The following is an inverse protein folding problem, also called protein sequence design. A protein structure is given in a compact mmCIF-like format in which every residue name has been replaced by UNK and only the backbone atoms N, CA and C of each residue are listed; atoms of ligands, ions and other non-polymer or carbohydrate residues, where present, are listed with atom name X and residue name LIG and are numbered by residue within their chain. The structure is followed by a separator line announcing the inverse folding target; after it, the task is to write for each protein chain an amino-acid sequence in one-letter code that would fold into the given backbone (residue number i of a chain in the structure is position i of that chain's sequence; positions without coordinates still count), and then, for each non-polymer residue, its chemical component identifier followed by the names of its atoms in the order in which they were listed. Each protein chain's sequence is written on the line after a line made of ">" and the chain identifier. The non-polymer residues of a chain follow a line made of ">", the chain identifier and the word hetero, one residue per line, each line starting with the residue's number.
data_IF_435047221686
#
_entry.id   IF_435047221686
#
_cell.length_a   1.000
_cell.length_b   1.000
_cell.length_c   1.000
_cell.angle_alpha   90.00
_cell.angle_beta   90.00
_cell.angle_gamma   90.00
#
_symmetry.space_group_name_H-M   'P 1'
#
loop_
_entity.id
_entity.type
_entity.pdbx_description
1 polymer ?
#
# COMPACT_ATOMS: atom_id res chain seq x y z
N UNK A 1 -17.95 -15.97 -8.69
CA UNK A 1 -16.64 -16.90 -10.18
C UNK A 1 -15.70 -15.91 -10.25
N UNK A 2 -15.11 -14.72 -9.84
CA UNK A 2 -14.39 -13.38 -10.35
C UNK A 2 -13.17 -14.41 -10.97
N UNK A 3 -12.88 -14.74 -11.89
CA UNK A 3 -11.62 -14.82 -12.54
C UNK A 3 -10.89 -13.50 -12.30
N UNK A 4 -10.23 -12.92 -11.31
CA UNK A 4 -9.09 -12.02 -11.36
C UNK A 4 -8.16 -12.17 -12.38
N UNK A 5 -8.12 -12.67 -13.81
CA UNK A 5 -6.72 -12.31 -14.52
C UNK A 5 -6.15 -10.93 -14.00
N UNK A 6 -5.75 -10.38 -13.17
CA UNK A 6 -4.56 -9.21 -13.09
C UNK A 6 -3.39 -9.82 -12.13
N UNK A 7 -2.32 -9.30 -12.50
CA UNK A 7 -1.29 -10.05 -11.69
C UNK A 7 -1.45 -9.55 -10.17
N UNK A 8 -1.54 -10.76 -9.39
CA UNK A 8 -1.70 -11.18 -8.20
C UNK A 8 -1.16 -9.68 -7.40
N UNK A 9 -2.47 -9.81 -6.40
CA UNK A 9 -1.32 -8.67 -4.92
C UNK A 9 -0.37 -9.71 -4.34
N UNK A 10 0.40 -8.41 -3.88
CA UNK A 10 1.85 -9.33 -3.59
C UNK A 10 1.62 -8.90 -1.88
N UNK A 11 1.97 -9.36 -1.25
CA UNK A 11 1.40 -8.67 0.52
C UNK A 11 2.84 -9.07 0.64
N UNK A 12 3.19 -8.38 2.09
CA UNK A 12 4.37 -8.47 2.73
C UNK A 12 4.10 -7.82 4.11
N UNK A 13 4.78 -8.44 5.41
CA UNK A 13 4.77 -7.72 6.45
C UNK A 13 5.65 -7.56 7.54
N UNK A 14 5.52 -6.50 7.87
CA UNK A 14 6.58 -6.07 9.13
C UNK A 14 5.95 -5.89 10.39
N UNK A 15 7.21 -5.78 11.29
CA UNK A 15 6.62 -6.06 12.57
C UNK A 15 7.82 -4.77 12.85
N UNK A 16 7.36 -3.71 13.93
CA UNK A 16 8.13 -2.61 14.49
C UNK A 16 7.88 -2.66 16.05
N UNK A 17 8.94 -2.17 16.69
CA UNK A 17 8.31 -1.92 18.41
C UNK A 17 9.78 -0.75 18.49
N UNK A 18 10.51 -0.99 19.22
CA UNK A 18 12.29 0.09 18.91
C UNK A 18 13.13 -0.21 17.88
N UNK A 19 12.99 -1.31 17.20
CA UNK A 19 13.39 -1.48 15.63
C UNK A 19 12.37 -2.02 14.77
N UNK A 20 12.54 -2.32 13.72
CA UNK A 20 11.60 -2.89 12.61
C UNK A 20 12.43 -3.67 11.61
N UNK A 21 11.65 -5.24 11.59
CA UNK A 21 12.27 -6.11 10.95
C UNK A 21 10.86 -6.60 10.26
N UNK A 22 11.54 -7.45 8.59
CA UNK A 22 10.70 -8.23 7.69
C UNK A 22 10.21 -9.05 8.75
N UNK A 23 8.72 -9.69 8.99
CA UNK A 23 8.31 -11.16 9.25
C UNK A 23 7.97 -12.04 8.07
N UNK A 24 7.63 -11.46 7.11
CA UNK A 24 6.93 -11.94 5.53
C UNK A 24 7.29 -11.48 4.35
N UNK A 25 8.18 -12.41 4.05
CA UNK A 25 8.84 -11.31 2.42
C UNK A 25 7.84 -11.06 1.37
N UNK A 26 7.48 -10.80 0.25
CA UNK A 26 6.84 -10.58 -0.65
C UNK A 26 6.20 -12.01 -1.16
N UNK A 27 4.96 -12.17 -0.98
CA UNK A 27 4.74 -13.21 -1.61
C UNK A 27 2.98 -13.29 -1.78
N UNK A 28 3.02 -13.71 -2.92
CA UNK A 28 1.20 -13.47 -3.53
C UNK A 28 0.20 -14.83 -2.75
N UNK A 29 1.06 -15.52 -2.00
CA UNK A 29 0.07 -16.73 -0.78
C UNK A 29 -0.09 -16.20 0.11
N UNK A 30 -1.38 -15.27 0.04
CA UNK A 30 -2.07 -15.52 1.14
C UNK A 30 -2.39 -15.76 2.30
N UNK A 31 -2.33 -17.22 2.54
CA UNK A 31 -2.07 -18.09 3.49
C UNK A 31 -0.37 -17.80 3.82
N UNK A 32 0.39 -17.80 3.61
CA UNK A 32 1.72 -17.57 3.99
C UNK A 32 1.40 -16.46 4.72
N UNK A 33 1.11 -15.60 4.69
CA UNK A 33 0.63 -14.34 5.41
C UNK A 33 -0.09 -14.39 6.80
N UNK A 34 -0.97 -15.09 5.88
CA UNK A 34 -1.85 -15.32 7.52
C UNK A 34 -1.66 -16.46 8.58
N UNK A 35 -0.50 -17.19 8.13
CA UNK A 35 -0.17 -18.20 9.28
C UNK A 35 1.14 -16.98 9.94
N UNK A 36 1.79 -16.53 9.42
CA UNK A 36 2.89 -15.52 9.73
C UNK A 36 2.09 -14.67 10.78
N UNK A 37 1.30 -13.82 10.48
CA UNK A 37 -0.19 -13.55 11.47
C UNK A 37 -0.28 -14.44 12.64
N UNK A 38 -0.38 -15.47 13.27
CA UNK A 38 -1.17 -16.45 14.10
C UNK A 38 0.73 -16.08 14.62
N UNK A 39 1.54 -16.72 14.07
CA UNK A 39 2.38 -16.81 14.79
C UNK A 39 3.56 -15.77 15.77
N UNK A 40 2.37 -14.43 15.26
CA UNK A 40 3.21 -13.17 15.83
C UNK A 40 2.84 -13.30 17.72
N UNK A 41 4.10 -13.18 18.62
CA UNK A 41 4.11 -13.30 19.27
C UNK A 41 4.77 -11.86 20.47
N UNK A 42 5.18 -11.78 21.53
CA UNK A 42 5.90 -10.56 22.68
C UNK A 42 6.97 -11.62 22.81
N UNK A 43 8.12 -11.08 22.30
CA UNK A 43 9.71 -11.50 22.70
C UNK A 43 10.12 -11.21 22.61
N UNK A 44 11.15 -10.93 23.50
CA UNK A 44 12.30 -10.30 24.38
C UNK A 44 13.51 -9.87 23.03
N UNK A 45 13.34 -10.37 22.03
CA UNK A 45 14.58 -9.52 20.80
C UNK A 45 14.33 -8.42 20.31
N UNK A 46 13.04 -7.81 20.33
CA UNK A 46 13.26 -6.60 19.82
C UNK A 46 12.76 -5.22 21.43
N UNK A 47 13.83 -4.64 21.24
CA UNK A 47 13.72 -3.65 22.45
C UNK A 47 12.26 -2.76 21.86
N UNK A 48 11.92 -2.99 23.27
CA UNK A 48 10.59 -1.90 24.27
C UNK A 48 10.31 -0.22 22.61
N UNK A 49 9.30 0.45 22.65
CA UNK A 49 8.80 1.22 22.22
C UNK A 49 8.57 1.57 20.61
N UNK A 50 7.93 2.31 20.25
CA UNK A 50 7.42 2.48 19.22
C UNK A 50 7.94 3.37 18.02
N UNK A 51 9.05 2.34 17.03
CA UNK A 51 9.71 2.73 16.09
C UNK A 51 8.81 3.24 14.50
N UNK A 52 7.75 4.36 14.44
CA UNK A 52 6.80 4.29 13.46
C UNK A 52 7.76 5.04 12.02
N UNK A 53 8.91 5.93 12.41
CA UNK A 53 9.51 6.18 11.18
C UNK A 53 10.28 4.84 10.78
N UNK A 54 10.65 4.22 11.62
CA UNK A 54 11.49 3.14 11.38
C UNK A 54 11.19 1.97 10.51
N UNK A 55 9.60 1.57 10.73
CA UNK A 55 8.84 0.81 10.50
C UNK A 55 8.41 1.39 8.91
N UNK A 56 7.89 2.23 8.69
CA UNK A 56 7.87 3.09 7.34
C UNK A 56 8.65 2.67 6.19
N UNK A 57 10.08 3.57 6.82
CA UNK A 57 11.38 3.47 6.18
C UNK A 57 11.76 2.10 5.49
N UNK A 58 11.95 1.66 6.41
CA UNK A 58 12.27 -0.14 6.24
C UNK A 58 10.74 -0.99 4.89
N UNK A 59 9.49 -0.50 5.15
CA UNK A 59 8.33 -0.64 4.45
C UNK A 59 9.04 -0.21 2.74
N UNK A 60 8.85 1.12 2.86
CA UNK A 60 9.39 2.15 1.67
C UNK A 60 10.22 1.63 1.41
N UNK A 61 11.43 1.01 1.84
CA UNK A 61 12.97 0.63 1.08
C UNK A 61 12.27 -0.85 0.10
N UNK A 62 11.27 -1.73 0.85
CA UNK A 62 11.24 -2.99 0.87
C UNK A 62 10.23 -2.72 -0.89
N UNK A 63 9.15 -2.10 -1.03
CA UNK A 63 7.94 -1.57 -1.91
C UNK A 63 8.28 -0.85 -3.12
N UNK A 64 9.34 0.28 -3.08
CA UNK A 64 9.96 1.21 -3.70
C UNK A 64 10.44 0.57 -5.14
N UNK A 65 11.20 -0.13 -5.24
CA UNK A 65 11.31 -0.85 -6.55
C UNK A 65 10.12 -1.69 -7.01
N UNK A 66 8.98 -2.31 -6.72
CA UNK A 66 8.20 -3.15 -7.29
C UNK A 66 7.70 -2.09 -8.46
N UNK A 67 7.26 -3.21 -9.67
CA UNK A 67 6.61 -2.70 -10.58
C UNK A 67 5.07 -2.76 -10.57
N UNK A 68 4.36 -3.02 -9.59
CA UNK A 68 2.81 -2.67 -9.36
C UNK A 68 2.51 -1.66 -9.76
N UNK A 69 1.52 -1.46 -10.24
CA UNK A 69 0.23 -0.11 -10.51
C UNK A 69 0.12 1.11 -9.37
N UNK A 70 -0.33 0.14 -7.98
CA UNK A 70 -0.43 0.71 -6.83
C UNK A 70 0.13 0.05 -5.99
N UNK A 71 0.90 1.39 -5.05
CA UNK A 71 2.20 0.43 -3.86
C UNK A 71 1.24 1.31 -2.42
N UNK A 72 1.02 0.37 -1.44
CA UNK A 72 0.52 0.84 -0.50
C UNK A 72 0.68 0.40 0.34
N UNK A 73 0.75 1.16 1.88
CA UNK A 73 1.47 0.71 2.87
C UNK A 73 0.44 0.98 4.23
N UNK A 74 0.23 0.03 5.10
CA UNK A 74 -0.72 0.10 5.80
C UNK A 74 -0.20 0.55 7.27
N UNK A 75 -0.05 1.30 8.20
CA UNK A 75 0.96 1.44 8.94
C UNK A 75 -0.67 1.36 10.36
N UNK A 76 -0.26 0.11 11.22
CA UNK A 76 -1.29 0.10 12.57
C UNK A 76 0.09 0.31 13.05
N UNK A 77 -0.95 0.77 14.59
CA UNK A 77 -0.26 1.55 15.31
C UNK A 77 -1.34 1.53 16.87
N UNK A 78 -0.85 1.13 18.13
CA UNK A 78 -1.69 1.27 19.38
C UNK A 78 -0.44 2.61 19.73
N UNK A 79 0.35 3.32 19.61
CA UNK A 79 1.20 4.66 20.08
C UNK A 79 1.58 5.38 19.45
N UNK A 80 2.53 6.46 20.40
CA UNK A 80 2.72 7.17 20.11
C UNK A 80 4.30 7.05 19.29
N UNK A 81 5.11 7.75 18.39
CA UNK A 81 6.62 7.44 18.05
C UNK A 81 7.19 7.83 19.33
N UNK A 82 7.76 6.87 19.94
CA UNK A 82 8.54 7.09 20.88
C UNK A 82 10.15 6.56 20.84
N UNK A 83 10.71 5.97 19.68
CA UNK A 83 11.51 5.21 19.66
C UNK A 83 11.88 5.14 17.99
N UNK A 84 13.07 4.44 17.97
CA UNK A 84 14.15 4.84 16.38
C UNK A 84 14.70 5.90 16.13
N UNK A 85 15.64 6.03 15.06
CA UNK A 85 16.24 7.01 14.90
C UNK A 85 15.79 7.77 13.48
N UNK A 86 15.05 7.35 13.10
CA UNK A 86 14.42 7.91 11.79
C UNK A 86 12.74 8.51 12.19
N UNK A 87 12.96 9.55 11.84
CA UNK A 87 11.61 10.67 11.81
C UNK A 87 10.61 10.57 11.02
N UNK A 88 9.05 9.75 11.85
CA UNK A 88 8.20 9.85 10.61
C UNK A 88 7.65 10.41 9.67
N UNK A 89 8.03 11.90 9.79
CA UNK A 89 7.37 12.72 8.24
C UNK A 89 8.49 12.21 7.83
N UNK A 90 10.31 12.47 7.75
CA UNK A 90 10.96 12.06 6.26
C UNK A 90 10.59 10.55 5.98
N UNK A 91 10.36 9.57 6.66
CA UNK A 91 9.89 8.79 6.04
C UNK A 91 8.93 8.55 5.17
N UNK A 92 7.48 9.46 5.55
CA UNK A 92 6.34 9.42 4.42
C UNK A 92 7.04 10.86 3.45
N UNK A 93 7.60 11.62 3.59
CA UNK A 93 8.35 12.30 2.63
C UNK A 93 8.89 11.29 1.28
N UNK A 94 10.00 10.01 1.95
CA UNK A 94 10.57 9.25 0.87
C UNK A 94 9.12 8.21 0.24
N UNK A 95 8.08 7.86 0.45
CA UNK A 95 7.02 7.14 0.59
C UNK A 95 6.30 7.83 -0.49
N UNK A 96 6.20 9.35 -0.45
CA UNK A 96 5.33 10.47 -1.59
C UNK A 96 6.38 10.01 -3.08
N UNK A 97 7.71 10.58 -2.49
CA UNK A 97 8.80 9.96 -3.77
C UNK A 97 8.58 9.18 -4.71
N UNK A 98 8.45 7.87 -4.05
CA UNK A 98 8.34 6.68 -4.59
C UNK A 98 6.83 6.17 -4.73
N UNK A 99 5.87 7.24 -4.66
CA UNK A 99 4.08 7.20 -4.97
C UNK A 99 4.04 6.00 -4.27
N UNK A 100 4.07 5.84 -3.11
CA UNK A 100 4.02 5.44 -2.11
C UNK A 100 2.57 5.52 -1.31
N UNK A 101 1.35 5.51 -1.10
CA UNK A 101 0.42 5.93 -0.33
C UNK A 101 0.64 4.93 1.24
N UNK A 102 0.47 5.81 2.11
CA UNK A 102 0.79 5.12 3.29
C UNK A 102 -1.41 5.53 4.11
N UNK A 103 -2.11 4.62 4.30
CA UNK A 103 -3.34 4.54 5.24
C UNK A 103 -2.69 3.99 6.69
N UNK A 104 -2.76 5.28 7.41
CA UNK A 104 -2.69 5.19 8.79
C UNK A 104 -3.49 4.33 9.72
N UNK A 105 -3.54 3.76 10.61
CA UNK A 105 -4.62 3.21 11.28
C UNK A 105 -4.05 3.28 12.73
N UNK A 106 -4.63 3.90 13.40
CA UNK A 106 -4.76 4.03 15.06
C UNK A 106 -5.34 3.52 15.85
N UNK A 107 -5.53 2.16 16.99
CA UNK A 107 -5.88 1.40 17.28
C UNK A 107 -6.57 1.86 18.97
N UNK A 108 -6.84 1.43 19.18
CA UNK A 108 -7.58 1.46 20.69
C UNK A 108 -8.04 2.93 21.12
N UNK A 109 -8.19 3.15 22.29
CA UNK A 109 -8.59 5.05 22.93
C UNK A 109 -7.62 5.58 22.95
N UNK A 110 -7.77 6.98 23.32
CA UNK A 110 -6.86 7.46 24.25
C UNK A 110 -7.16 7.34 25.92
N UNK A 111 -5.92 6.99 26.89
CA UNK A 111 -6.64 6.66 28.58
C UNK A 111 -5.59 5.45 28.73
N UNK A 112 -6.07 4.98 29.90
CA UNK A 112 -5.24 3.68 30.56
C UNK A 112 -5.83 2.48 30.21
N UNK A 113 -4.75 1.75 29.30
CA UNK A 113 -4.40 0.55 29.44
C UNK A 113 -3.97 0.16 29.82
N UNK A 114 -4.33 -1.77 29.85
CA UNK A 114 -3.00 -2.67 30.67
C UNK A 114 -1.95 -2.90 29.85
N UNK A 115 -0.75 -2.86 30.02
CA UNK A 115 0.35 -2.86 29.50
C UNK A 115 1.28 -3.41 29.64
N UNK A 116 2.55 -4.20 29.33
CA UNK A 116 3.39 -5.37 29.80
C UNK A 116 4.27 -4.02 30.04
N UNK A 117 4.79 -4.06 31.73
CA UNK A 117 5.55 -3.09 31.98
C UNK A 117 6.94 -3.61 32.39
N UNK A 118 7.12 -4.99 32.38
CA UNK A 118 7.91 -5.52 32.18
C UNK A 118 8.58 -7.04 32.41
N UNK A 119 9.45 -7.67 32.72
CA UNK A 119 9.28 -9.47 32.79
C UNK A 119 9.62 -9.70 33.74
N UNK A 120 9.41 -10.51 34.78
CA UNK A 120 9.77 -10.94 36.18
C UNK A 120 10.50 -12.29 35.87
N UNK A 121 11.23 -12.37 36.76
CA UNK A 121 12.60 -13.24 36.96
C UNK A 121 11.95 -14.80 36.38
N UNK A 122 10.95 -15.11 36.20
CA UNK A 122 10.11 -16.19 36.12
C UNK A 122 10.13 -16.10 34.17
N UNK A 123 10.46 -15.06 33.67
CA UNK A 123 9.77 -14.96 32.05
C UNK A 123 8.32 -14.30 31.97
N UNK A 124 7.94 -13.99 33.15
CA UNK A 124 6.15 -13.53 32.95
C UNK A 124 5.91 -11.67 32.69
N UNK A 125 5.38 -11.68 31.84
CA UNK A 125 5.03 -9.82 31.95
C UNK A 125 4.64 -9.69 33.21
N UNK A 126 4.37 -8.64 33.45
CA UNK A 126 4.13 -8.24 34.30
C UNK A 126 3.18 -6.79 34.04
N UNK A 127 1.70 -6.41 34.00
CA UNK A 127 0.75 -5.58 33.53
C UNK A 127 0.85 -4.52 34.38
N UNK A 128 0.58 -3.34 33.94
CA UNK A 128 0.07 -2.13 34.31
C UNK A 128 -0.57 -1.10 34.03
N UNK A 129 -1.07 -0.45 33.85
CA UNK A 129 -2.25 0.38 33.79
C UNK A 129 -1.54 1.68 33.43
N UNK A 130 -0.77 1.43 31.79
CA UNK A 130 -0.30 2.87 31.71
C UNK A 130 -0.93 3.81 30.77
N UNK A 131 -0.84 5.31 30.96
CA UNK A 131 -1.31 5.86 29.48
C UNK A 131 -0.76 5.50 28.18
N UNK A 132 -1.60 5.50 27.51
CA UNK A 132 -1.82 5.25 25.93
C UNK A 132 -2.66 6.49 25.41
N UNK A 133 -1.64 6.67 24.57
CA UNK A 133 -1.87 8.23 23.68
C UNK A 133 -1.30 7.79 22.08
N UNK A 134 -2.40 7.99 21.07
CA UNK A 134 -2.43 8.33 19.52
C UNK A 134 -1.95 9.28 19.30
N UNK A 135 -0.90 9.93 18.91
CA UNK A 135 -0.83 11.14 18.12
C UNK A 135 -1.36 11.44 16.66
N UNK A 136 -2.93 11.32 16.89
CA UNK A 136 -3.57 11.48 15.47
C UNK A 136 -3.09 12.46 14.95
N UNK A 137 -2.58 13.58 14.67
CA UNK A 137 -2.14 14.71 14.34
C UNK A 137 -1.07 13.91 13.74
N UNK A 138 0.35 13.51 13.83
CA UNK A 138 1.31 12.74 12.94
C UNK A 138 0.57 11.58 12.03
N UNK A 139 -0.46 11.02 12.51
CA UNK A 139 -0.76 9.92 11.83
C UNK A 139 -1.60 10.00 10.53
N UNK A 140 -2.42 11.46 10.70
CA UNK A 140 -3.37 12.41 9.78
C UNK A 140 -1.87 12.69 8.74
N UNK A 141 -1.22 13.58 9.11
CA UNK A 141 -0.13 14.24 8.73
C UNK A 141 0.91 13.20 7.44
N UNK A 142 1.07 11.55 8.10
CA UNK A 142 1.95 11.24 7.37
C UNK A 142 1.07 10.48 5.75
N UNK A 143 -0.18 10.38 6.39
CA UNK A 143 -1.15 9.56 5.35
C UNK A 143 -1.85 10.96 4.62
N UNK A 144 -2.11 11.98 4.49
CA UNK A 144 -2.89 13.48 3.90
C UNK A 144 -1.35 13.49 3.22
N UNK A 145 -0.43 13.64 3.24
CA UNK A 145 1.05 13.96 2.62
C UNK A 145 1.46 12.88 1.27
N UNK A 146 0.77 11.43 1.47
CA UNK A 146 1.21 10.68 0.36
C UNK A 146 -0.21 10.41 -0.50
N UNK A 147 -0.92 10.64 0.07
CA UNK A 147 -2.38 10.60 -0.98
C UNK A 147 -2.83 9.75 -0.04
N UNK A 148 -2.91 9.01 0.80
CA UNK A 148 -3.74 7.88 2.28
C UNK A 148 -4.66 8.57 3.15
N UNK A 149 -5.28 8.18 3.72
CA UNK A 149 -5.95 8.32 4.92
C UNK A 149 -5.52 7.68 6.04
N UNK A 150 -6.15 8.81 7.38
CA UNK A 150 -5.93 8.12 8.45
C UNK A 150 -7.39 7.42 9.46
N UNK A 151 -7.36 6.49 9.82
CA UNK A 151 -8.02 6.23 10.05
C UNK A 151 -8.30 5.45 11.83
N UNK A 152 -9.45 5.91 12.59
CA UNK A 152 -9.35 5.25 14.58
C UNK A 152 -10.01 3.96 14.50
N UNK A 153 -9.40 2.91 14.58
CA UNK A 153 -10.43 2.12 15.00
C UNK A 153 -10.41 1.28 16.67
N UNK A 154 -11.25 1.27 17.10
CA UNK A 154 -11.68 1.04 18.49
C UNK A 154 -11.79 -0.42 18.96
N UNK A 155 -12.31 -1.39 18.53
CA UNK A 155 -12.46 -2.30 17.94
C UNK A 155 -12.50 -3.18 16.83
N UNK A 156 -12.49 -4.69 16.68
CA UNK A 156 -12.10 -5.63 15.93
C UNK A 156 -12.85 -5.26 14.99
N UNK A 157 -14.68 -4.57 14.84
CA UNK A 157 -15.36 -4.78 13.68
C UNK A 157 -14.58 -3.59 13.15
N UNK A 158 -14.69 -2.61 13.75
CA UNK A 158 -13.95 -1.04 13.53
C UNK A 158 -12.99 -1.22 12.11
N UNK A 159 -11.97 -2.28 12.73
CA UNK A 159 -10.70 -2.33 11.88
C UNK A 159 -11.21 -2.75 10.69
N UNK A 160 -12.02 -3.91 10.64
CA UNK A 160 -12.74 -4.73 9.42
C UNK A 160 -13.35 -3.96 8.41
N UNK A 161 -14.31 -3.04 8.80
CA UNK A 161 -14.83 -1.98 7.90
C UNK A 161 -13.59 -1.07 7.63
N UNK A 162 -12.69 -0.38 8.11
CA UNK A 162 -11.52 0.35 7.62
C UNK A 162 -10.74 -0.37 6.57
N UNK A 163 -10.28 -1.41 6.71
CA UNK A 163 -10.18 -2.65 5.90
C UNK A 163 -10.52 -2.65 4.20
N UNK A 164 -12.03 -2.74 4.34
CA UNK A 164 -12.96 -2.97 3.79
C UNK A 164 -12.97 -1.71 3.01
N UNK A 165 -12.99 -0.79 3.37
CA UNK A 165 -12.72 1.01 3.08
C UNK A 165 -11.56 1.23 2.26
N UNK A 166 -10.21 0.41 2.72
CA UNK A 166 -9.19 0.86 1.88
C UNK A 166 -9.18 0.27 0.68
N UNK A 167 -9.83 -0.93 0.79
CA UNK A 167 -9.81 -1.99 -0.45
C UNK A 167 -10.89 -1.62 -1.22
N UNK A 168 -12.02 -0.95 -1.15
CA UNK A 168 -12.62 -0.56 -2.22
C UNK A 168 -12.07 1.16 -2.29
N UNK A 169 -11.47 1.87 -1.62
CA UNK A 169 -10.69 3.00 -2.29
C UNK A 169 -9.74 2.68 -3.17
N UNK A 170 -8.45 1.64 -2.75
CA UNK A 170 -7.29 1.19 -3.90
C UNK A 170 -8.66 0.58 -5.45
N UNK A 171 -9.56 -0.23 -5.40
CA UNK A 171 -9.88 -0.93 -6.49
C UNK A 171 -10.12 0.68 -7.67
N UNK A 172 -11.21 1.18 -7.14
CA UNK A 172 -11.96 2.37 -7.60
C UNK A 172 -10.64 3.39 -8.83
N UNK A 173 -9.88 3.19 -7.88
CA UNK A 173 -8.50 3.92 -8.45
C UNK A 173 -7.53 3.07 -9.28
N UNK A 174 -7.88 1.85 -9.71
CA UNK A 174 -7.37 0.90 -10.27
C UNK A 174 -8.23 0.97 -11.37
N UNK A 175 -9.35 1.01 -11.75
CA UNK A 175 -10.43 1.07 -12.40
C UNK A 175 -10.52 2.20 -13.33
N UNK A 176 -10.57 3.31 -12.58
CA UNK A 176 -9.78 4.84 -13.64
C UNK A 176 -9.04 4.94 -14.43
N UNK A 177 -7.75 4.16 -14.41
CA UNK A 177 -6.51 4.12 -14.83
C UNK A 177 -7.22 3.11 -16.20
N UNK A 178 -7.91 2.18 -15.82
CA UNK A 178 -8.20 1.14 -17.15
C UNK A 178 -9.12 1.49 -17.99
N UNK A 179 -9.59 2.99 -17.67
CA UNK A 179 -10.77 3.26 -19.18
C UNK A 179 -9.42 4.33 -20.07
N UNK A 180 -8.50 4.81 -19.52
CA UNK A 180 -7.42 5.19 -20.88
C UNK A 180 -6.60 4.44 -21.67
N UNK A 181 -6.73 3.04 -21.85
CA UNK A 181 -6.25 2.52 -22.92
C UNK A 181 -6.65 2.62 -23.97
N UNK A 182 -7.04 3.37 -24.64
CA UNK A 182 -7.32 4.06 -25.85
C UNK A 182 -6.74 2.76 -26.83
N UNK A 183 -7.43 1.36 -27.29
CA UNK A 183 -7.02 0.77 -28.41
C UNK A 183 -7.21 1.19 -29.53
N UNK A 184 -6.39 2.25 -30.21
CA UNK A 184 -5.75 2.75 -31.45
C UNK A 184 -5.79 1.88 -32.72
N UNK A 185 -6.89 1.31 -32.93
CA UNK A 185 -7.14 0.58 -34.49
C UNK A 185 -7.31 1.31 -35.59
N UNK A 186 -6.83 2.36 -35.61
CA UNK A 186 -6.27 3.33 -36.60
C UNK A 186 -5.85 2.73 -37.93
N UNK A 187 -4.49 2.13 -37.60
CA UNK A 187 -4.07 0.74 -38.72
C UNK A 187 -4.63 0.06 -39.13
N UNK A 188 -6.05 -0.06 -39.24
CA UNK A 188 -6.96 -0.99 -40.05
C UNK A 188 -7.60 -0.66 -40.77
N UNK A 189 -7.88 0.72 -40.69
CA UNK A 189 -8.16 1.91 -41.64
C UNK A 189 -7.39 2.40 -42.52
N UNK A 190 -6.06 3.10 -41.92
CA UNK A 190 -5.03 3.58 -42.68
C UNK A 190 -4.58 2.84 -43.83
N UNK A 191 -4.25 1.36 -43.60
CA UNK A 191 -3.99 0.66 -44.84
C UNK A 191 -4.95 0.67 -46.04
N UNK A 192 -6.70 0.45 -45.87
CA UNK A 192 -6.95 0.49 -46.65
C UNK A 192 -7.42 2.10 -47.60
N UNK A 193 -7.00 2.70 -46.78
CA UNK A 193 -7.40 4.27 -47.06
C UNK A 193 -5.68 4.58 -48.54
N UNK A 194 -4.79 4.28 -47.75
CA UNK A 194 -3.50 4.10 -48.80
C UNK A 194 -3.81 3.14 -49.99
N UNK A 195 -4.60 2.04 -50.14
CA UNK A 195 -4.65 1.28 -51.00
C UNK A 195 -5.51 2.17 -52.12
N UNK A 196 -6.54 2.72 -51.16
CA UNK A 196 -7.87 3.30 -52.31
C UNK A 196 -7.18 4.43 -53.28
N UNK A 197 -6.12 5.30 -52.46
CA UNK A 197 -5.76 6.35 -53.31
C UNK A 197 -4.72 6.30 -54.11
N UNK A 198 -3.84 4.76 -53.82
CA UNK A 198 -2.71 4.02 -54.88
C UNK A 198 -3.83 3.69 -55.78
N UNK A 199 -4.86 3.13 -56.05
CA UNK A 199 -5.21 2.81 -56.73
C UNK A 199 -6.21 3.89 -57.73
N UNK A 200 -6.44 4.68 -56.98
CA UNK A 200 -7.05 6.09 -57.48
C UNK A 200 -5.93 6.66 -58.68
N UNK A 201 -4.85 6.58 -58.35
CA UNK A 201 -3.58 7.30 -58.65
C UNK A 201 -3.30 6.68 -60.02
N UNK A 202 -3.19 5.36 -59.75
CA UNK A 202 -3.13 4.27 -61.00
C UNK A 202 -4.31 4.29 -62.45
N UNK A 203 -5.39 4.15 -61.30
CA UNK A 203 -6.28 5.15 -62.63
C UNK A 203 -6.22 5.96 -63.55
N UNK A 204 -6.35 7.05 -63.26
CA UNK A 204 -5.74 8.22 -63.71
C UNK A 204 -4.95 8.49 -64.44
N UNK A 205 -3.37 7.67 -64.39
CA UNK A 205 -2.24 7.48 -65.30
C UNK A 205 -2.63 6.80 -66.03
N UNK A 206 -3.56 5.31 -66.04
CA UNK A 206 -3.31 4.72 -67.09
C UNK A 206 -4.63 4.55 -67.77
N UNK A 207 -5.95 4.79 -67.30
CA UNK A 207 -7.16 4.62 -67.69
C UNK A 207 -7.67 6.10 -68.46
N UNK A 208 -8.05 6.66 -67.20
CA UNK A 208 -8.51 8.47 -67.89
C UNK A 208 -7.68 9.25 -68.24
N UNK A 209 -6.46 8.56 -68.75
CA UNK A 209 -5.18 9.72 -69.21
C UNK A 209 -5.89 9.73 -71.15
N UNK A 210 -6.86 9.05 -71.51
CA UNK A 210 -7.31 8.97 -72.62
C UNK A 210 -8.57 9.90 -72.76
N UNK A 211 -8.83 10.49 -71.84
CA UNK A 211 -10.36 11.55 -71.93
C UNK A 211 -9.98 13.06 -71.84
N UNK A 212 -8.84 13.37 -72.01
CA UNK A 212 -8.19 15.03 -71.83
C UNK A 212 -7.68 15.17 -72.77
#
# INVERSE_FOLDING_TARGET
>A
RLLSRGLGDVYKRQEYAGESYTKTPLTSDKNITLRSLREIKYNNIIEGGTAIGMGLATSVNRIKDSKAKSKVIILLTDGVNNAGFIDPITAAELAKEFQIKIYSIGLGTNGLALSPVGIDARGKFNYANVQVEIDENLLTQISEMTGGKYFRATDNETLKEIYSDIDELEKTEIEEFKYYSVDEKFRYFLLPAIILIAFEMIMKLTILRSFI
#
